data_IF_441350757863
#
_entry.id   IF_441350757863
#
_cell.length_a   1.000
_cell.length_b   1.000
_cell.length_c   1.000
_cell.angle_alpha   90.00
_cell.angle_beta   90.00
_cell.angle_gamma   90.00
#
_symmetry.space_group_name_H-M   'P 1'
#
loop_
_entity.id
_entity.type
_entity.pdbx_description
1 polymer ?
#
# COMPACT_ATOMS: atom_id res chain seq x y z
N UNK A 1 1.94 -34.66 -15.76
CA UNK A 1 0.72 -34.14 -15.87
C UNK A 1 0.31 -34.03 -14.49
N UNK A 2 0.44 -33.11 -13.52
CA UNK A 2 0.35 -32.92 -12.30
C UNK A 2 -0.45 -31.93 -11.28
N UNK A 3 -1.76 -31.91 -12.14
CA UNK A 3 -2.50 -30.99 -11.06
C UNK A 3 -2.54 -30.32 -9.32
N UNK A 4 -1.61 -29.68 -8.83
CA UNK A 4 -0.45 -29.41 -7.51
C UNK A 4 -2.45 -28.44 -7.73
N UNK A 5 -3.10 -28.58 -6.88
CA UNK A 5 -4.32 -28.21 -6.25
C UNK A 5 -3.59 -26.77 -5.43
N UNK A 6 -3.80 -25.98 -5.76
CA UNK A 6 -3.51 -24.61 -4.97
C UNK A 6 -3.96 -24.87 -3.42
N UNK A 7 -3.34 -24.75 -2.50
CA UNK A 7 -3.19 -25.00 -1.08
C UNK A 7 -4.17 -23.57 -0.68
N UNK A 8 -4.48 -23.27 0.14
CA UNK A 8 -4.98 -21.95 0.84
C UNK A 8 -4.11 -21.32 1.48
N UNK A 9 -2.92 -22.48 1.58
CA UNK A 9 -1.64 -21.74 2.59
C UNK A 9 -1.28 -20.18 1.79
N UNK A 10 -1.17 -20.03 0.79
CA UNK A 10 -0.57 -19.19 0.25
C UNK A 10 -0.64 -17.66 0.16
N UNK A 11 -2.36 -17.41 0.18
CA UNK A 11 -2.61 -16.24 0.16
C UNK A 11 -2.77 -15.97 1.88
N UNK A 12 -2.64 -16.66 2.83
CA UNK A 12 -2.52 -16.77 4.30
C UNK A 12 -0.91 -16.32 4.89
N UNK A 13 -0.46 -16.90 3.89
CA UNK A 13 0.84 -16.34 3.92
C UNK A 13 1.90 -14.73 3.37
N UNK A 14 0.52 -14.44 2.54
CA UNK A 14 1.04 -12.87 1.85
C UNK A 14 0.54 -11.76 2.80
N UNK A 15 -1.15 -12.35 3.61
CA UNK A 15 -1.58 -11.22 4.51
C UNK A 15 -0.65 -11.71 6.07
N UNK A 16 -0.33 -12.52 6.23
CA UNK A 16 0.45 -12.57 7.16
C UNK A 16 1.90 -11.71 7.39
N UNK A 17 2.69 -11.93 6.05
CA UNK A 17 3.88 -10.93 5.65
C UNK A 17 3.09 -9.58 5.94
N UNK A 18 2.02 -9.09 5.05
CA UNK A 18 2.10 -7.63 5.22
C UNK A 18 1.80 -7.08 6.59
N UNK A 19 1.10 -8.05 7.80
CA UNK A 19 0.38 -7.79 8.72
C UNK A 19 2.19 -7.50 9.68
N UNK A 20 2.72 -8.85 9.15
CA UNK A 20 4.17 -8.19 10.03
C UNK A 20 4.81 -7.60 9.72
N UNK A 21 5.09 -6.84 8.51
CA UNK A 21 5.48 -5.72 7.93
C UNK A 21 5.10 -4.78 8.68
N UNK A 22 3.36 -4.43 8.58
CA UNK A 22 2.69 -3.72 10.05
C UNK A 22 2.84 -3.16 10.70
N UNK A 23 3.17 -4.80 11.73
CA UNK A 23 3.42 -5.00 13.20
C UNK A 23 5.13 -4.51 13.72
N UNK A 24 5.58 -4.55 12.63
CA UNK A 24 7.48 -4.18 12.50
C UNK A 24 7.13 -2.90 12.43
N UNK A 25 6.00 -1.85 11.62
CA UNK A 25 6.59 -0.98 11.19
C UNK A 25 5.85 -0.15 12.40
N UNK A 26 4.35 -0.30 12.62
CA UNK A 26 4.00 0.28 14.18
C UNK A 26 4.75 0.17 15.61
N UNK A 27 5.55 -0.55 15.67
CA UNK A 27 6.55 -0.86 16.59
C UNK A 27 7.39 0.09 16.21
N UNK A 28 8.26 0.32 15.22
CA UNK A 28 9.28 1.53 14.76
C UNK A 28 8.29 3.10 15.43
N UNK A 29 7.06 2.80 14.79
CA UNK A 29 6.29 4.57 15.14
C UNK A 29 6.06 4.91 16.39
N UNK A 30 6.04 5.92 17.12
CA UNK A 30 5.88 6.76 18.31
C UNK A 30 4.82 6.72 18.81
N UNK A 31 4.15 6.86 20.10
CA UNK A 31 2.84 6.68 20.25
C UNK A 31 1.59 7.97 19.04
N UNK A 32 2.76 8.96 18.97
CA UNK A 32 1.83 9.81 18.28
C UNK A 32 1.27 9.84 17.21
N UNK A 33 2.45 9.27 16.51
CA UNK A 33 2.37 8.99 14.89
C UNK A 33 1.83 7.53 14.79
N UNK A 34 1.34 6.52 15.38
CA UNK A 34 0.82 5.61 16.00
C UNK A 34 -0.55 5.98 15.60
N UNK A 35 -0.77 6.76 16.44
CA UNK A 35 -2.59 7.14 16.93
C UNK A 35 -2.78 7.81 15.42
N UNK A 36 -2.37 8.77 14.42
CA UNK A 36 -2.32 9.51 13.45
C UNK A 36 -2.87 8.31 12.49
N UNK A 37 -1.86 7.19 12.28
CA UNK A 37 -2.06 5.86 11.13
C UNK A 37 -3.40 5.50 11.81
N UNK A 38 -3.79 4.98 13.13
CA UNK A 38 -4.93 4.44 13.34
C UNK A 38 -6.13 5.19 13.25
N UNK A 39 -6.08 6.21 13.25
CA UNK A 39 -7.04 7.63 13.08
C UNK A 39 -7.28 7.26 11.42
N UNK A 40 -6.21 7.74 10.55
CA UNK A 40 -6.51 7.36 8.47
C UNK A 40 -6.61 6.12 8.56
N UNK A 41 -6.80 5.07 8.99
CA UNK A 41 -7.65 3.51 8.72
C UNK A 41 -8.85 3.82 9.12
N UNK A 42 -9.21 4.18 10.16
CA UNK A 42 -10.73 4.37 10.82
C UNK A 42 -11.17 5.46 9.49
N UNK A 43 -11.04 6.51 9.35
CA UNK A 43 -11.04 7.74 8.03
C UNK A 43 -11.49 6.22 7.00
N UNK A 44 -10.48 5.73 6.53
CA UNK A 44 -9.91 4.84 5.14
C UNK A 44 -11.18 4.21 5.64
N UNK A 45 -11.87 2.88 6.29
CA UNK A 45 -13.25 2.52 6.10
C UNK A 45 -13.77 3.24 6.07
N UNK A 46 -14.57 4.43 6.95
CA UNK A 46 -15.77 5.12 6.85
C UNK A 46 -16.03 5.57 4.94
N UNK A 47 -14.66 6.20 4.52
CA UNK A 47 -14.55 6.60 3.24
C UNK A 47 -15.03 5.39 2.37
N UNK A 48 -14.85 4.01 2.89
CA UNK A 48 -15.04 2.97 1.63
C UNK A 48 -16.30 2.53 2.25
N UNK A 49 -17.08 2.74 3.02
CA UNK A 49 -18.78 2.82 3.84
C UNK A 49 -19.08 3.86 2.46
N UNK A 50 -18.97 4.87 2.73
CA UNK A 50 -19.54 6.08 2.14
C UNK A 50 -19.02 5.62 0.56
N UNK A 51 -18.13 5.19 -0.01
CA UNK A 51 -18.42 5.18 -1.66
C UNK A 51 -19.21 3.57 -2.07
N UNK A 52 -19.59 2.94 -1.07
CA UNK A 52 -20.30 1.89 -0.75
C UNK A 52 -21.89 2.47 -1.11
N UNK A 53 -22.07 3.27 -0.79
CA UNK A 53 -23.85 4.11 -1.15
C UNK A 53 -23.79 4.50 -2.78
N UNK A 54 -22.48 3.88 -3.39
CA UNK A 54 -22.97 4.53 -5.32
C UNK A 54 -23.63 2.60 -5.71
N UNK A 55 -23.47 1.82 -4.70
CA UNK A 55 -24.01 0.45 -5.21
C UNK A 55 -25.74 0.53 -5.12
N UNK A 56 -26.09 0.91 -3.75
CA UNK A 56 -27.54 0.80 -4.14
C UNK A 56 -28.22 2.10 -5.04
N UNK A 57 -27.58 3.10 -5.01
CA UNK A 57 -28.46 4.38 -6.19
C UNK A 57 -27.89 3.36 -7.43
N UNK A 58 -27.01 3.27 -7.66
CA UNK A 58 -27.64 2.48 -9.13
C UNK A 58 -28.40 1.28 -9.59
N UNK A 59 -28.21 0.40 -8.22
CA UNK A 59 -29.49 -0.50 -8.40
C UNK A 59 -31.04 0.03 -8.15
N UNK A 60 -31.37 1.57 -7.33
CA UNK A 60 -32.19 2.05 -7.36
C UNK A 60 -32.58 2.34 -9.24
N UNK A 61 -31.88 3.07 -9.35
CA UNK A 61 -31.84 3.84 -11.20
C UNK A 61 -32.23 2.32 -11.84
N UNK A 62 -31.43 1.18 -11.98
CA UNK A 62 -31.29 0.38 -12.20
C UNK A 62 -33.03 -0.18 -12.65
N UNK A 63 -33.61 -0.22 -11.70
CA UNK A 63 -34.69 -1.08 -11.27
C UNK A 63 -35.72 -0.04 -11.65
N UNK A 64 -35.62 1.41 -11.22
CA UNK A 64 -36.85 2.17 -12.38
C UNK A 64 -37.18 2.27 -13.72
N UNK A 65 -35.72 1.88 -14.10
CA UNK A 65 -35.48 1.83 -15.61
C UNK A 65 -36.09 0.74 -16.34
N UNK A 66 -36.05 -0.52 -15.52
CA UNK A 66 -36.13 -1.84 -16.11
C UNK A 66 -37.88 -2.60 -15.68
N UNK A 67 -38.03 -1.64 -14.60
CA UNK A 67 -39.47 -2.47 -14.22
C UNK A 67 -40.66 -0.97 -13.59
N UNK A 68 -40.28 -0.11 -13.07
CA UNK A 68 -41.30 0.68 -13.04
C UNK A 68 -41.78 1.92 -13.44
N UNK A 69 -40.75 2.31 -14.57
CA UNK A 69 -40.63 3.77 -15.37
C UNK A 69 -39.81 4.47 -14.15
N UNK A 70 -39.08 5.75 -14.96
CA UNK A 70 -38.79 6.65 -14.38
C UNK A 70 -39.44 8.10 -14.26
N UNK A 71 -39.32 7.99 -13.01
CA UNK A 71 -39.70 9.19 -12.14
C UNK A 71 -38.63 10.23 -11.72
N UNK A 72 -39.20 11.17 -11.84
CA UNK A 72 -38.09 12.62 -11.54
C UNK A 72 -37.74 12.88 -10.58
N UNK A 73 -38.78 12.15 -9.10
CA UNK A 73 -38.37 12.31 -7.53
C UNK A 73 -37.19 10.79 -7.79
N UNK A 74 -37.34 9.63 -8.25
CA UNK A 74 -36.29 8.65 -8.49
C UNK A 74 -35.07 9.05 -9.21
N UNK A 75 -34.89 9.82 -9.93
CA UNK A 75 -33.64 10.50 -10.42
C UNK A 75 -33.07 11.53 -9.22
N UNK A 76 -33.68 11.91 -9.10
CA UNK A 76 -33.52 13.26 -7.87
C UNK A 76 -32.80 12.62 -6.28
N UNK A 77 -33.18 11.42 -6.12
CA UNK A 77 -33.03 10.40 -5.00
C UNK A 77 -31.31 9.70 -5.20
N UNK A 78 -31.62 9.05 -6.36
CA UNK A 78 -30.36 8.76 -6.42
C UNK A 78 -29.31 9.36 -7.02
N UNK A 79 -29.63 10.67 -7.49
CA UNK A 79 -28.51 11.76 -7.78
C UNK A 79 -28.20 12.01 -6.61
N UNK A 80 -28.94 12.50 -5.60
CA UNK A 80 -28.60 13.26 -3.97
C UNK A 80 -27.79 12.14 -3.43
N UNK A 81 -27.79 10.88 -3.62
CA UNK A 81 -27.56 9.72 -2.78
C UNK A 81 -25.70 9.68 -3.38
N UNK A 82 -25.75 9.43 -4.90
CA UNK A 82 -24.61 9.78 -5.45
C UNK A 82 -23.51 10.47 -5.05
N UNK A 83 -24.30 12.10 -5.23
CA UNK A 83 -23.28 13.41 -4.83
C UNK A 83 -22.51 13.45 -3.13
N UNK A 84 -23.77 12.36 -2.30
CA UNK A 84 -23.43 12.14 -0.58
C UNK A 84 -22.40 11.55 -0.83
N UNK A 85 -22.71 10.00 -1.71
CA UNK A 85 -21.55 9.39 -1.44
C UNK A 85 -20.16 9.71 -2.12
N UNK A 86 -19.87 10.38 -3.22
CA UNK A 86 -18.74 11.20 -3.88
C UNK A 86 -18.26 12.05 -2.96
N UNK A 87 -18.85 12.84 -2.28
CA UNK A 87 -18.75 14.21 -1.68
C UNK A 87 -18.12 13.70 -0.37
N UNK A 88 -18.59 13.18 0.33
CA UNK A 88 -18.18 12.34 1.79
C UNK A 88 -17.06 11.26 1.79
N UNK A 89 -17.33 10.28 0.75
CA UNK A 89 -15.98 9.49 0.08
C UNK A 89 -14.10 10.37 0.06
N UNK A 90 -14.70 11.37 -0.43
CA UNK A 90 -13.23 12.46 -0.89
C UNK A 90 -12.64 12.99 0.09
N UNK A 91 -14.06 13.60 0.76
CA UNK A 91 -13.58 14.40 2.31
C UNK A 91 -12.67 13.69 3.05
N UNK A 92 -13.11 12.57 3.48
CA UNK A 92 -12.47 11.17 4.06
C UNK A 92 -11.30 10.86 3.90
N UNK A 93 -11.30 10.23 2.35
CA UNK A 93 -10.34 10.01 1.46
C UNK A 93 -9.15 11.04 2.03
N UNK A 94 -9.37 11.91 1.33
CA UNK A 94 -8.36 13.32 1.80
C UNK A 94 -7.92 12.92 3.30
N UNK A 95 -8.34 13.47 4.12
CA UNK A 95 -7.87 13.37 5.47
C UNK A 95 -7.33 12.59 5.73
N UNK A 96 -7.45 10.90 5.48
CA UNK A 96 -6.56 9.76 5.48
C UNK A 96 -6.08 9.59 5.18
N UNK A 97 -5.48 10.27 3.61
CA UNK A 97 -4.47 10.63 3.01
C UNK A 97 -3.80 11.71 3.35
N UNK A 98 -3.62 12.28 4.20
CA UNK A 98 -3.68 13.58 4.64
C UNK A 98 -2.55 13.51 6.01
N UNK A 99 -3.10 12.30 6.97
CA UNK A 99 -3.48 11.86 8.26
C UNK A 99 -1.67 11.08 7.96
N UNK A 100 -2.04 9.88 7.00
CA UNK A 100 -1.06 8.84 6.71
C UNK A 100 0.43 9.59 6.17
N UNK A 101 0.17 10.20 5.16
CA UNK A 101 1.55 11.09 4.03
C UNK A 101 2.45 11.96 5.92
N UNK A 102 1.57 12.52 6.58
CA UNK A 102 2.07 13.53 7.63
C UNK A 102 2.75 12.63 8.71
N UNK A 103 2.29 11.15 9.13
CA UNK A 103 2.62 10.46 9.89
C UNK A 103 3.52 9.79 9.65
N UNK A 104 3.92 9.43 8.18
CA UNK A 104 5.10 8.98 7.71
C UNK A 104 6.45 9.96 7.71
N UNK A 105 6.01 11.21 6.93
CA UNK A 105 7.26 12.00 7.49
C UNK A 105 7.18 12.95 8.44
N UNK A 106 6.80 12.29 9.68
CA UNK A 106 7.10 12.52 11.24
C UNK A 106 7.63 12.03 11.53
N UNK A 107 7.39 10.13 11.50
CA UNK A 107 8.07 9.25 11.79
C UNK A 107 9.71 9.34 11.42
N UNK A 108 9.71 9.53 10.25
CA UNK A 108 10.84 9.22 9.53
C UNK A 108 12.18 10.84 9.78
N UNK A 109 11.12 12.02 10.43
CA UNK A 109 11.91 13.56 11.20
C UNK A 109 12.25 12.79 12.34
N UNK A 110 11.51 12.32 13.15
CA UNK A 110 11.70 11.80 14.42
C UNK A 110 13.01 11.04 14.46
N UNK A 111 13.06 9.87 13.64
CA UNK A 111 14.13 8.47 13.35
C UNK A 111 15.38 9.49 13.42
N UNK A 112 15.65 10.31 12.58
CA UNK A 112 16.72 11.08 12.18
C UNK A 112 17.12 11.68 13.33
N UNK A 113 16.59 12.69 14.40
CA UNK A 113 16.91 13.43 15.44
C UNK A 113 17.61 12.24 16.13
N UNK A 114 16.21 11.59 15.91
CA UNK A 114 17.09 10.02 17.40
C UNK A 114 18.63 9.68 17.00
N UNK A 115 18.58 9.36 15.83
CA UNK A 115 20.10 8.87 15.05
C UNK A 115 21.04 9.82 15.28
N UNK A 116 20.42 11.31 15.67
CA UNK A 116 21.63 12.17 15.38
C UNK A 116 22.11 12.39 17.01
N UNK A 117 21.21 11.71 17.80
CA UNK A 117 21.26 12.37 19.23
C UNK A 117 22.56 10.87 19.84
N UNK A 118 21.81 9.72 19.22
CA UNK A 118 22.91 8.77 19.27
C UNK A 118 24.21 9.04 19.06
N UNK A 119 24.44 9.75 17.85
CA UNK A 119 25.70 9.55 17.15
C UNK A 119 26.70 10.12 18.11
N UNK A 120 26.18 11.43 19.05
CA UNK A 120 26.71 12.60 20.25
C UNK A 120 27.04 11.27 20.94
N UNK A 121 26.87 10.08 21.27
CA UNK A 121 27.55 9.72 22.66
C UNK A 121 28.38 8.76 22.32
N UNK A 122 28.63 8.68 20.45
CA UNK A 122 29.82 7.49 19.82
C UNK A 122 30.87 8.45 19.92
N UNK A 123 32.04 7.86 20.51
CA UNK A 123 33.53 7.96 20.63
C UNK A 123 33.86 8.70 19.06
N UNK A 124 35.32 9.43 19.17
CA UNK A 124 35.54 10.19 17.76
C UNK A 124 36.75 9.06 17.21
N UNK A 125 36.67 8.19 17.41
CA UNK A 125 37.43 6.78 16.78
C UNK A 125 36.76 6.40 15.68
N UNK A 126 34.87 6.17 16.05
CA UNK A 126 34.16 5.55 15.21
C UNK A 126 33.80 6.47 13.71
N UNK A 127 34.14 7.92 13.86
CA UNK A 127 34.19 8.70 12.68
C UNK A 127 35.26 8.46 12.11
N UNK A 128 35.48 7.19 11.28
CA UNK A 128 35.75 7.53 9.39
C UNK A 128 35.51 7.49 8.28
N UNK A 129 36.30 7.72 7.27
CA UNK A 129 35.52 7.78 5.93
C UNK A 129 34.50 6.95 5.46
N UNK A 130 34.29 5.60 6.09
CA UNK A 130 33.81 4.54 5.86
C UNK A 130 32.22 4.83 6.78
N UNK A 131 32.70 4.82 7.68
CA UNK A 131 31.47 5.12 9.00
C UNK A 131 30.68 6.20 8.74
N UNK A 132 31.38 7.37 8.06
CA UNK A 132 30.03 8.63 7.59
C UNK A 132 30.08 8.10 6.59
N UNK A 133 30.14 8.30 5.45
CA UNK A 133 29.41 7.80 4.56
C UNK A 133 28.24 7.00 4.58
N UNK A 134 28.48 5.63 5.38
CA UNK A 134 27.52 4.91 5.84
C UNK A 134 26.12 5.71 7.14
N UNK A 135 26.65 6.27 7.66
CA UNK A 135 25.95 7.24 8.52
C UNK A 135 24.80 8.00 7.15
N UNK A 136 25.34 8.96 6.60
CA UNK A 136 24.80 9.66 5.49
C UNK A 136 23.81 8.60 4.92
N UNK A 137 24.49 7.82 4.09
CA UNK A 137 23.76 6.70 3.42
C UNK A 137 22.36 6.79 4.23
N UNK A 138 22.33 6.03 5.45
CA UNK A 138 21.09 5.68 6.65
C UNK A 138 20.45 6.96 6.93
N UNK A 139 21.02 8.37 7.26
CA UNK A 139 20.18 9.31 7.56
C UNK A 139 19.41 10.23 5.88
N UNK A 140 19.80 9.68 5.07
CA UNK A 140 19.12 10.17 4.24
C UNK A 140 18.37 9.28 3.15
N UNK A 141 18.98 8.75 2.39
CA UNK A 141 18.60 7.72 1.05
C UNK A 141 17.54 6.46 2.25
N UNK A 142 18.02 5.66 3.19
CA UNK A 142 17.58 4.92 3.72
C UNK A 142 16.20 5.68 4.85
N UNK A 143 16.29 6.37 4.74
CA UNK A 143 15.21 7.32 5.64
C UNK A 143 13.97 7.93 4.97
N UNK A 144 14.30 8.31 3.59
CA UNK A 144 13.29 8.67 2.57
C UNK A 144 12.94 7.76 2.09
N UNK A 145 13.48 6.75 1.81
CA UNK A 145 13.50 5.80 1.48
C UNK A 145 11.83 4.93 2.34
N UNK A 146 12.39 4.54 3.53
CA UNK A 146 11.47 4.27 4.71
C UNK A 146 10.08 4.94 4.84
N UNK A 147 10.04 6.66 4.45
CA UNK A 147 8.87 7.11 4.73
C UNK A 147 8.23 7.06 3.92
N UNK A 148 8.32 6.82 2.67
CA UNK A 148 7.75 6.31 1.00
C UNK A 148 6.91 5.01 1.17
N UNK A 149 7.69 3.82 1.94
CA UNK A 149 7.43 2.40 1.76
C UNK A 149 6.07 2.12 2.89
N UNK A 150 6.28 3.17 4.23
CA UNK A 150 5.58 3.15 5.15
C UNK A 150 3.93 3.84 4.66
N UNK A 151 4.06 5.12 3.95
CA UNK A 151 2.87 5.78 3.74
C UNK A 151 2.32 4.88 2.96
N UNK A 152 2.70 4.25 2.06
CA UNK A 152 2.52 3.20 0.54
C UNK A 152 2.03 1.68 1.52
N UNK A 153 2.39 1.52 2.22
CA UNK A 153 1.66 0.03 3.10
C UNK A 153 0.66 0.62 3.58
N UNK A 154 0.09 1.47 4.37
CA UNK A 154 -0.45 1.91 4.76
C UNK A 154 -2.25 2.14 3.97
N UNK A 155 -1.47 2.87 2.94
CA UNK A 155 -2.03 3.26 2.13
C UNK A 155 -2.86 1.73 1.43
N UNK A 156 -2.14 0.84 1.28
CA UNK A 156 -2.53 -0.15 0.41
C UNK A 156 -3.62 -1.22 1.23
N UNK A 157 -3.17 -1.23 2.07
CA UNK A 157 -3.91 -1.98 3.34
C UNK A 157 -5.47 -1.25 3.19
N UNK A 158 -5.46 0.04 3.85
CA UNK A 158 -6.39 0.92 3.80
C UNK A 158 -7.21 0.90 2.55
N UNK A 159 -6.64 1.45 1.29
CA UNK A 159 -7.40 1.37 0.05
C UNK A 159 -7.47 0.32 -0.50
N UNK A 160 -7.00 -0.41 -0.50
CA UNK A 160 -6.56 -2.05 -1.53
C UNK A 160 -7.72 -2.92 -0.67
N UNK A 161 -7.23 -3.21 0.86
CA UNK A 161 -7.90 -4.06 1.33
C UNK A 161 -9.34 -4.05 2.14
N UNK A 162 -9.43 -2.98 2.81
CA UNK A 162 -10.33 -2.65 3.25
C UNK A 162 -11.50 -2.17 2.37
N UNK A 163 -11.09 -0.99 1.48
CA UNK A 163 -12.20 -0.67 0.42
C UNK A 163 -12.57 -1.98 -0.48
N UNK A 164 -11.73 -2.48 -1.08
CA UNK A 164 -12.57 -3.95 -1.73
C UNK A 164 -12.71 -4.76 -0.84
N UNK A 165 -13.02 -5.21 0.43
CA UNK A 165 -13.76 -5.88 1.40
C UNK A 165 -14.97 -5.45 1.85
N UNK A 166 -15.36 -3.80 2.12
CA UNK A 166 -16.25 -3.37 2.37
C UNK A 166 -17.24 -3.28 0.65
N UNK A 167 -16.33 -2.88 -0.23
CA UNK A 167 -17.23 -3.02 -1.44
C UNK A 167 -17.76 -4.71 -2.23
N UNK A 168 -17.06 -5.80 -2.14
CA UNK A 168 -17.17 -7.16 -2.29
C UNK A 168 -18.39 -7.32 -1.30
N UNK A 169 -18.62 -6.82 0.16
CA UNK A 169 -19.52 -7.17 0.99
C UNK A 169 -20.79 -6.23 0.58
N UNK A 170 -20.67 -4.96 0.46
CA UNK A 170 -21.81 -4.30 -0.08
C UNK A 170 -22.40 -4.78 -1.46
N UNK A 171 -21.96 -5.35 -2.39
CA UNK A 171 -22.86 -5.83 -3.42
C UNK A 171 -23.38 -7.57 -2.85
N UNK A 172 -22.51 -8.37 -2.09
CA UNK A 172 -23.22 -9.47 -1.34
C UNK A 172 -24.10 -9.53 -1.01
N UNK A 173 -24.61 -8.08 -0.17
CA UNK A 173 -25.81 -7.88 0.61
C UNK A 173 -26.59 -7.82 -0.66
N UNK A 174 -26.60 -6.70 -1.50
CA UNK A 174 -27.45 -6.24 -2.44
C UNK A 174 -27.73 -7.25 -3.32
N UNK A 175 -27.19 -8.09 -4.04
CA UNK A 175 -27.11 -9.89 -4.59
C UNK A 175 -26.20 -10.78 -4.37
N UNK A 176 -26.77 -11.50 -4.01
CA UNK A 176 -25.37 -12.78 -3.43
C UNK A 176 -24.52 -13.51 -4.75
N UNK A 177 -25.51 -12.95 -5.97
CA UNK A 177 -25.21 -14.10 -6.85
C UNK A 177 -23.95 -13.10 -7.70
N UNK A 178 -24.51 -11.97 -7.91
CA UNK A 178 -23.07 -11.10 -8.23
C UNK A 178 -22.52 -11.36 -6.71
N UNK A 179 -22.31 -10.95 -5.89
CA UNK A 179 -21.49 -11.12 -5.20
C UNK A 179 -20.30 -12.41 -5.06
N UNK A 180 -20.80 -13.56 -5.51
CA UNK A 180 -20.16 -14.78 -5.80
C UNK A 180 -19.56 -14.87 -7.17
N UNK A 181 -19.90 -13.72 -8.32
CA UNK A 181 -18.65 -13.63 -9.30
C UNK A 181 -17.76 -12.65 -9.05
N UNK A 182 -18.06 -11.64 -8.16
CA UNK A 182 -16.81 -10.77 -7.66
C UNK A 182 -15.78 -11.67 -6.58
N UNK A 183 -16.22 -12.32 -5.90
CA UNK A 183 -15.61 -13.48 -5.58
C UNK A 183 -14.34 -14.46 -6.27
N UNK A 184 -15.33 -15.17 -6.97
CA UNK A 184 -14.48 -15.65 -7.76
C UNK A 184 -13.49 -14.47 -8.74
N UNK A 185 -14.00 -13.73 -9.58
CA UNK A 185 -12.93 -12.99 -9.94
C UNK A 185 -11.70 -12.56 -9.15
N UNK A 186 -12.13 -11.76 -7.81
CA UNK A 186 -11.06 -11.47 -6.78
C UNK A 186 -9.73 -13.45 -6.51
N UNK A 187 -10.22 -14.03 -6.59
CA UNK A 187 -9.76 -15.32 -7.00
C UNK A 187 -8.77 -15.58 -7.68
N UNK A 188 -9.12 -15.50 -9.07
CA UNK A 188 -8.63 -15.31 -10.27
C UNK A 188 -7.47 -14.53 -10.27
N UNK A 189 -8.11 -13.29 -9.86
CA UNK A 189 -6.84 -12.38 -10.11
C UNK A 189 -5.82 -12.08 -8.82
N UNK A 190 -5.85 -12.70 -7.87
CA UNK A 190 -4.69 -13.30 -6.78
C UNK A 190 -4.16 -14.21 -7.30
N UNK A 191 -4.79 -15.31 -7.97
CA UNK A 191 -4.02 -16.56 -8.50
C UNK A 191 -2.80 -15.86 -9.80
N UNK A 192 -3.41 -14.75 -10.84
CA UNK A 192 -2.41 -14.47 -11.53
C UNK A 192 -1.50 -13.63 -11.33
N UNK A 193 -1.66 -12.78 -9.87
CA UNK A 193 -0.47 -12.17 -9.52
C UNK A 193 0.28 -12.56 -8.74
N UNK A 194 0.18 -13.64 -8.02
CA UNK A 194 1.10 -15.01 -7.72
C UNK A 194 1.54 -15.39 -8.62
N UNK A 195 1.39 -15.92 -9.94
CA UNK A 195 1.82 -16.07 -10.89
C UNK A 195 2.82 -15.30 -11.30
N UNK A 196 2.57 -13.79 -11.62
CA UNK A 196 3.20 -12.91 -12.00
C UNK A 196 4.47 -12.55 -10.95
N UNK A 197 4.14 -12.80 -9.72
CA UNK A 197 5.25 -12.42 -8.76
C UNK A 197 6.63 -13.09 -8.83
N UNK A 198 5.98 -15.08 -8.87
CA UNK A 198 6.92 -15.64 -9.16
C UNK A 198 8.13 -15.31 -10.26
N UNK A 199 7.61 -14.75 -11.48
CA UNK A 199 8.38 -14.72 -12.68
C UNK A 199 9.00 -13.61 -12.28
N UNK A 200 8.54 -12.72 -11.63
CA UNK A 200 9.16 -10.78 -11.46
C UNK A 200 10.06 -11.32 -10.58
N UNK A 201 9.93 -12.13 -9.50
CA UNK A 201 11.41 -12.22 -8.82
C UNK A 201 12.60 -12.73 -9.32
N UNK A 202 12.31 -14.06 -9.93
CA UNK A 202 13.67 -14.32 -10.79
C UNK A 202 13.94 -13.84 -11.95
N UNK A 203 12.96 -12.17 -12.86
CA UNK A 203 13.72 -11.47 -13.51
C UNK A 203 14.43 -10.55 -12.80
N UNK A 204 13.98 -10.07 -11.82
CA UNK A 204 14.47 -9.27 -10.79
C UNK A 204 15.96 -9.48 -10.25
N UNK A 205 15.80 -10.58 -9.92
CA UNK A 205 17.48 -11.23 -9.72
C UNK A 205 18.37 -11.79 -10.72
N UNK A 206 17.76 -11.91 -11.80
CA UNK A 206 18.65 -11.97 -12.73
C UNK A 206 19.28 -10.32 -13.64
N UNK A 207 18.33 -9.73 -13.23
CA UNK A 207 18.75 -7.96 -13.35
C UNK A 207 19.57 -7.09 -12.46
N UNK A 208 19.92 -7.59 -11.06
CA UNK A 208 20.44 -7.38 -10.42
C UNK A 208 21.53 -7.80 -10.68
N UNK A 209 22.06 -9.27 -10.76
CA UNK A 209 23.27 -10.07 -11.26
C UNK A 209 24.06 -9.55 -12.70
N UNK A 210 22.96 -8.87 -13.41
CA UNK A 210 23.66 -8.10 -14.79
C UNK A 210 24.23 -7.20 -14.36
N UNK A 211 22.82 -6.28 -13.12
CA UNK A 211 23.50 -4.76 -13.10
C UNK A 211 24.82 -4.56 -12.43
N UNK A 212 25.25 -5.95 -11.40
CA UNK A 212 25.83 -6.21 -10.93
C UNK A 212 27.65 -6.12 -11.53
N UNK A 213 27.26 -6.96 -12.69
CA UNK A 213 28.33 -7.54 -13.68
C UNK A 213 28.30 -6.26 -14.44
N UNK A 214 27.31 -5.36 -14.83
CA UNK A 214 28.07 -4.60 -15.56
C UNK A 214 28.93 -2.89 -14.96
N UNK A 215 28.51 -2.93 -13.28
CA UNK A 215 29.37 -1.99 -12.58
C UNK A 215 30.53 -2.89 -12.12
N UNK A 216 30.97 -4.29 -12.22
CA UNK A 216 32.47 -4.66 -11.83
C UNK A 216 33.24 -4.35 -13.23
N UNK A 217 32.47 -4.60 -14.42
CA UNK A 217 33.35 -3.68 -16.03
C UNK A 217 33.83 -2.98 -16.19
N UNK A 218 32.70 -2.12 -15.50
CA UNK A 218 32.98 -0.47 -15.76
C UNK A 218 33.99 -0.13 -14.52
N UNK A 219 34.09 -0.60 -13.52
CA UNK A 219 35.40 -0.86 -12.63
C UNK A 219 36.72 -1.46 -12.69
N UNK A 220 36.46 -2.19 -13.11
CA UNK A 220 37.93 -3.29 -14.10
C UNK A 220 38.38 -2.31 -15.12
N UNK A 221 37.33 -1.74 -15.88
CA UNK A 221 38.00 -0.97 -17.03
C UNK A 221 38.70 0.88 -17.21
N UNK A 222 38.16 1.18 -15.24
CA UNK A 222 38.22 2.63 -14.93
C UNK A 222 39.57 2.28 -14.25
N UNK A 223 39.88 0.82 -13.28
CA UNK A 223 41.01 0.30 -12.69
C UNK A 223 42.21 0.64 -14.10
N UNK A 224 42.04 -0.14 -15.18
CA UNK A 224 42.98 -0.61 -15.87
C UNK A 224 43.22 0.76 -16.84
N UNK A 225 42.40 1.74 -16.82
CA UNK A 225 43.19 2.68 -17.40
C UNK A 225 44.26 3.78 -16.63
N UNK A 226 43.94 3.22 -15.47
CA UNK A 226 44.83 4.39 -14.30
C UNK A 226 46.37 3.40 -14.56
N UNK A 227 46.27 2.02 -14.91
CA UNK A 227 47.68 1.20 -14.64
C UNK A 227 48.11 1.72 -16.55
N UNK A 228 47.32 1.98 -17.94
CA UNK A 228 48.13 2.39 -18.76
C UNK A 228 48.73 4.10 -18.81
N UNK A 229 48.59 4.22 -17.92
CA UNK A 229 49.36 6.17 -17.62
C UNK A 229 50.65 6.16 -16.85
#
# INVERSE_FOLDING_TARGET
FGTRILHPVTAQKEVRTVLEILRKFFRFCDERERSEFYRSIVLGVLAALFSALKIPAIGVMLQAILVEGVTAKTILLSLAVMLISVIGSSILKYRATALQTDGGYSTTANKRVQIAEHLRYLPMGYFNENSLGAITSVTTNTMDNLSGVSTRVVMLVTEGIFSTAVMTLAVFLFDWRVGLFIIAGLAVYYAVNHALQIRSEQTTRRKFAGDTAVVEQVLEFIKGIAEVK
#
